data_IF_064537622479
#
_entry.id   IF_064537622479
#
_cell.length_a   1.000
_cell.length_b   1.000
_cell.length_c   1.000
_cell.angle_alpha   90.00
_cell.angle_beta   90.00
_cell.angle_gamma   90.00
#
_symmetry.space_group_name_H-M   'P 1'
#
loop_
_entity.id
_entity.type
_entity.pdbx_description
1 polymer ?
#
# COMPACT_ATOMS: atom_id res chain seq x y z
N UNK A 1 8.93 25.02 1.05
CA UNK A 1 10.09 24.92 0.55
C UNK A 1 9.86 23.15 0.27
N UNK A 2 9.96 22.47 -0.69
CA UNK A 2 10.31 21.06 -0.46
C UNK A 2 11.73 21.15 -0.17
N UNK A 3 11.86 20.10 0.83
CA UNK A 3 12.57 19.64 1.81
C UNK A 3 13.61 18.85 0.91
N UNK A 4 15.09 19.15 0.45
CA UNK A 4 15.75 18.30 -0.72
C UNK A 4 16.37 17.10 0.07
N UNK A 5 15.60 16.27 -0.34
CA UNK A 5 16.45 14.50 0.63
C UNK A 5 17.74 14.46 -0.08
N UNK A 6 18.35 13.58 1.25
CA UNK A 6 20.10 13.77 0.93
C UNK A 6 19.58 11.86 0.60
N UNK A 7 19.38 11.71 -0.51
CA UNK A 7 19.37 10.37 -1.08
C UNK A 7 20.50 9.44 -0.68
N UNK A 8 21.46 9.53 -0.39
CA UNK A 8 22.54 8.65 0.10
C UNK A 8 22.38 8.21 1.62
N UNK A 9 21.61 9.34 2.43
CA UNK A 9 21.89 9.07 3.64
C UNK A 9 20.61 8.74 4.73
N UNK A 10 19.88 8.26 3.56
CA UNK A 10 18.30 7.97 4.12
C UNK A 10 18.26 6.54 4.63
N UNK A 11 18.00 6.40 6.06
CA UNK A 11 17.78 5.12 6.50
C UNK A 11 16.83 4.32 6.30
N UNK A 12 16.51 2.97 6.05
CA UNK A 12 15.07 2.37 5.75
C UNK A 12 14.44 2.72 6.77
N UNK A 13 13.32 3.49 7.23
CA UNK A 13 12.03 4.20 7.72
C UNK A 13 11.27 4.96 7.49
N UNK A 14 9.95 5.24 7.91
CA UNK A 14 9.33 6.02 7.73
C UNK A 14 9.53 7.79 7.22
N UNK A 15 9.45 7.78 5.68
CA UNK A 15 9.46 8.95 5.84
C UNK A 15 8.04 9.88 4.94
N UNK A 16 7.63 11.18 5.75
CA UNK A 16 6.45 11.22 5.07
C UNK A 16 6.41 11.63 3.60
N UNK A 17 5.50 11.16 2.79
CA UNK A 17 5.26 11.32 1.38
C UNK A 17 3.80 12.16 1.51
N UNK A 18 3.71 12.85 -0.27
CA UNK A 18 2.36 14.10 -0.16
C UNK A 18 1.21 13.63 0.39
N UNK A 19 1.52 11.28 -0.33
CA UNK A 19 -0.50 11.16 -0.95
C UNK A 19 -0.27 9.33 -0.06
N UNK A 20 -1.43 9.08 0.25
CA UNK A 20 -1.27 7.53 -0.05
C UNK A 20 -2.66 7.29 -0.84
N UNK A 21 -2.70 6.10 -1.00
CA UNK A 21 -4.32 5.73 -1.70
C UNK A 21 -4.65 4.88 -1.14
N UNK A 22 -5.89 4.63 -1.04
CA UNK A 22 -6.90 3.81 -0.22
C UNK A 22 -8.45 3.61 -0.80
N UNK A 23 -8.46 2.04 -0.58
CA UNK A 23 -9.81 1.50 -1.09
C UNK A 23 -10.35 0.25 -0.21
N UNK A 24 -11.67 0.53 0.13
CA UNK A 24 -12.62 -0.05 0.80
C UNK A 24 -13.36 -0.94 0.60
N UNK A 25 -13.52 -2.64 0.95
CA UNK A 25 -14.13 -3.15 0.96
C UNK A 25 -15.42 -3.21 2.01
N UNK A 26 -16.40 -2.61 1.54
CA UNK A 26 -18.29 -2.61 2.64
C UNK A 26 -19.24 -3.26 1.47
N UNK A 27 -20.30 -3.26 1.76
CA UNK A 27 -21.28 -3.98 1.73
C UNK A 27 -21.28 -5.37 0.35
N UNK A 28 -20.22 -5.96 0.46
CA UNK A 28 -19.74 -7.18 -0.38
C UNK A 28 -19.31 -6.54 -1.84
N UNK A 29 -18.73 -5.45 -1.81
CA UNK A 29 -18.19 -4.73 -2.91
C UNK A 29 -16.50 -3.61 -2.55
N UNK A 30 -15.59 -4.08 -3.29
CA UNK A 30 -14.75 -2.40 -3.33
C UNK A 30 -15.02 -1.69 -4.07
N UNK A 31 -14.90 -0.25 -3.44
CA UNK A 31 -15.62 1.19 -4.03
C UNK A 31 -14.33 1.48 -4.37
N UNK A 32 -14.39 2.83 -4.64
CA UNK A 32 -13.33 3.64 -5.79
C UNK A 32 -12.04 3.81 -4.98
N UNK A 33 -10.66 4.16 -5.41
CA UNK A 33 -9.86 4.57 -5.02
C UNK A 33 -9.71 5.64 -4.78
N UNK A 34 -9.53 6.19 -3.12
CA UNK A 34 -9.34 7.41 -2.38
C UNK A 34 -7.96 7.73 -2.58
N UNK A 35 -7.63 9.17 -2.68
CA UNK A 35 -6.48 9.68 -1.93
C UNK A 35 -6.71 10.77 -0.74
N UNK A 36 -5.73 10.28 -0.48
CA UNK A 36 -5.65 11.22 1.58
C UNK A 36 -4.18 11.55 1.16
N UNK A 37 -3.80 12.59 1.34
CA UNK A 37 -2.57 13.77 2.52
C UNK A 37 -2.51 12.97 4.29
N UNK A 38 -3.75 12.33 4.75
CA UNK A 38 -3.14 12.10 5.85
C UNK A 38 -2.38 10.59 5.97
N UNK A 39 -1.67 11.04 6.62
CA UNK A 39 -0.91 10.09 7.31
C UNK A 39 -1.17 8.73 8.46
N UNK A 40 -2.68 9.23 9.03
CA UNK A 40 -3.62 8.52 10.08
C UNK A 40 -4.56 7.81 9.14
N UNK A 41 -5.43 6.93 9.80
CA UNK A 41 -6.13 6.27 9.66
C UNK A 41 -7.17 6.19 11.13
N UNK A 42 -8.33 6.46 10.47
CA UNK A 42 -9.59 6.10 11.60
C UNK A 42 -10.20 4.62 11.59
N UNK A 43 -10.00 3.61 13.02
CA UNK A 43 -9.99 2.24 12.52
C UNK A 43 -10.91 2.62 14.15
N UNK A 44 -12.07 1.64 14.28
CA UNK A 44 -12.74 1.03 15.13
C UNK A 44 -11.28 0.37 16.01
N UNK A 45 -11.66 0.66 17.76
CA UNK A 45 -10.70 -0.02 18.56
C UNK A 45 -11.24 -1.64 18.36
N UNK A 46 -12.22 -1.97 18.09
CA UNK A 46 -12.25 -3.62 18.04
C UNK A 46 -12.33 -4.39 16.95
N UNK A 47 -11.31 -3.42 15.97
CA UNK A 47 -11.34 -3.75 14.75
C UNK A 47 -10.58 -5.43 14.26
N UNK A 48 -10.99 -6.05 13.81
CA UNK A 48 -10.22 -7.53 13.37
C UNK A 48 -8.44 -7.43 13.64
N UNK A 49 -8.17 -6.81 12.72
CA UNK A 49 -6.44 -6.31 12.76
C UNK A 49 -6.00 -5.81 13.89
N UNK A 50 -6.27 -5.00 14.55
CA UNK A 50 -5.98 -5.00 16.02
C UNK A 50 -6.08 -6.30 17.53
N UNK A 51 -6.77 -6.91 16.75
CA UNK A 51 -7.11 -8.15 18.10
C UNK A 51 -6.68 -9.45 17.68
N UNK A 52 -7.02 -9.22 16.29
CA UNK A 52 -6.31 -11.11 16.05
C UNK A 52 -5.72 -10.65 14.79
N UNK A 53 -4.92 -9.52 14.84
CA UNK A 53 -3.92 -9.40 13.54
C UNK A 53 -4.29 -9.50 12.10
N UNK A 54 -5.72 -9.80 11.74
CA UNK A 54 -5.91 -10.00 10.47
C UNK A 54 -5.67 -8.87 9.46
N UNK A 55 -4.08 -8.15 9.14
CA UNK A 55 -3.96 -8.38 8.27
C UNK A 55 -2.71 -8.78 6.75
N UNK A 56 -2.43 -8.32 5.74
CA UNK A 56 -1.70 -8.97 5.10
C UNK A 56 -0.84 -7.66 4.22
N UNK A 57 0.27 -7.53 4.29
CA UNK A 57 1.29 -6.57 3.19
C UNK A 57 1.78 -7.05 2.29
N UNK A 58 2.44 -6.36 1.51
CA UNK A 58 2.85 -6.78 0.31
C UNK A 58 4.41 -5.58 0.42
N UNK A 59 5.24 -5.97 -0.37
CA UNK A 59 6.60 -5.17 -0.75
C UNK A 59 7.25 -5.00 -1.83
N UNK A 60 7.06 -3.57 -2.59
CA UNK A 60 7.68 -3.82 -3.61
C UNK A 60 8.16 -2.47 -4.16
N UNK A 61 9.06 -1.81 -5.14
CA UNK A 61 9.94 -0.38 -5.07
C UNK A 61 9.76 -0.32 -6.60
N UNK A 62 9.63 1.58 -6.40
CA UNK A 62 9.84 1.54 -7.73
C UNK A 62 11.27 2.62 -8.44
N UNK A 63 11.76 2.60 -9.59
CA UNK A 63 13.04 2.68 -9.83
C UNK A 63 13.14 3.80 -10.83
N UNK A 64 13.84 4.88 -11.08
CA UNK A 64 14.04 5.81 -12.08
C UNK A 64 14.99 4.91 -12.78
N UNK A 65 14.99 4.79 -14.30
CA UNK A 65 15.89 4.20 -14.86
C UNK A 65 16.52 5.47 -15.92
N UNK A 66 17.59 5.17 -16.40
CA UNK A 66 19.06 5.89 -17.00
C UNK A 66 17.65 7.04 -17.94
N UNK A 67 16.74 6.27 -18.93
CA UNK A 67 15.87 6.80 -19.51
C UNK A 67 15.10 7.93 -18.86
N UNK A 68 15.05 8.70 -17.12
CA UNK A 68 14.00 9.20 -16.57
C UNK A 68 12.98 8.28 -16.36
N UNK A 69 12.66 7.45 -16.44
CA UNK A 69 11.07 7.18 -16.62
C UNK A 69 10.94 5.93 -15.45
N UNK A 70 9.76 5.68 -15.20
CA UNK A 70 9.77 5.37 -13.25
C UNK A 70 9.18 3.87 -13.95
N UNK A 71 9.39 2.61 -12.94
CA UNK A 71 9.35 1.49 -12.87
C UNK A 71 9.41 0.85 -12.25
N UNK A 72 8.46 0.11 -11.82
CA UNK A 72 8.17 -1.02 -10.65
C UNK A 72 8.34 -2.31 -11.03
N UNK A 73 9.22 -2.81 -10.43
CA UNK A 73 9.33 -4.28 -10.75
C UNK A 73 8.66 -5.48 -10.59
N UNK A 74 8.03 -5.90 -11.20
CA UNK A 74 7.48 -7.46 -11.32
C UNK A 74 5.91 -7.29 -10.57
N UNK A 75 5.31 -6.27 -10.68
CA UNK A 75 3.90 -5.68 -9.75
C UNK A 75 2.90 -6.62 -10.09
N UNK A 76 3.07 -7.46 -10.72
CA UNK A 76 1.38 -8.38 -11.12
C UNK A 76 1.83 -9.53 -10.32
N UNK A 77 3.64 -10.07 -9.77
CA UNK A 77 3.57 -11.01 -9.01
C UNK A 77 3.45 -10.74 -7.85
N UNK A 78 3.65 -9.50 -7.19
CA UNK A 78 3.09 -9.11 -6.11
C UNK A 78 1.55 -8.95 -5.49
N UNK A 79 0.98 -8.74 -6.98
CA UNK A 79 -0.49 -8.76 -6.95
C UNK A 79 -0.80 -10.47 -6.58
N UNK A 80 -0.94 -11.23 -7.09
CA UNK A 80 -0.76 -12.45 -7.21
C UNK A 80 -0.76 -13.08 -5.54
N UNK A 81 0.39 -12.70 -5.32
CA UNK A 81 0.90 -13.30 -3.90
C UNK A 81 0.37 -12.12 -2.94
N UNK A 82 -0.35 -10.78 -3.09
CA UNK A 82 -1.62 -10.55 -1.97
C UNK A 82 -2.62 -11.50 -2.31
N UNK A 83 -3.02 -11.95 -2.99
CA UNK A 83 -4.29 -12.19 -3.48
C UNK A 83 -4.32 -14.05 -2.51
N UNK A 84 -3.28 -14.79 -2.80
CA UNK A 84 -2.70 -15.79 -2.09
C UNK A 84 -2.94 -15.63 -0.29
N UNK A 85 -2.33 -14.29 0.05
CA UNK A 85 -2.27 -14.19 1.16
C UNK A 85 -3.48 -13.85 1.57
N UNK A 86 -4.54 -12.85 1.01
CA UNK A 86 -5.60 -12.51 1.79
C UNK A 86 -6.88 -14.21 1.54
N UNK A 87 -6.88 -15.22 0.45
CA UNK A 87 -7.35 -16.02 0.41
C UNK A 87 -6.73 -17.20 1.64
N UNK A 88 -5.40 -16.98 2.23
CA UNK A 88 -5.34 -17.80 3.00
C UNK A 88 -5.69 -17.30 4.48
N UNK A 89 -5.64 -16.10 5.03
CA UNK A 89 -6.38 -15.93 6.03
C UNK A 89 -7.87 -15.45 6.36
N UNK A 90 -8.73 -15.64 4.76
CA UNK A 90 -9.99 -15.54 4.79
C UNK A 90 -10.51 -14.37 4.82
N UNK A 91 -9.63 -13.36 3.87
CA UNK A 91 -9.89 -12.19 3.99
C UNK A 91 -10.50 -11.68 2.50
N UNK A 92 -11.29 -10.95 2.58
CA UNK A 92 -11.50 -10.82 0.81
C UNK A 92 -10.07 -10.10 0.04
N UNK A 93 -9.75 -11.06 -1.22
CA UNK A 93 -8.94 -10.72 -2.19
C UNK A 93 -9.09 -9.34 -2.51
N UNK A 94 -7.76 -8.51 -2.94
CA UNK A 94 -8.58 -7.29 -3.59
C UNK A 94 -8.32 -7.66 -5.30
N UNK A 95 -9.07 -7.29 -5.86
CA UNK A 95 -8.97 -7.80 -7.48
C UNK A 95 -7.34 -6.94 -8.10
N UNK A 96 -6.29 -7.88 -8.63
CA UNK A 96 -5.71 -7.76 -9.32
C UNK A 96 -5.41 -6.30 -10.10
N UNK A 97 -5.82 -5.96 -10.72
CA UNK A 97 -6.35 -4.91 -11.71
C UNK A 97 -6.99 -3.55 -10.90
N UNK A 98 -7.03 -3.48 -9.49
CA UNK A 98 -7.47 -2.96 -8.68
C UNK A 98 -6.03 -2.17 -7.78
N UNK A 99 -5.18 -3.47 -7.57
CA UNK A 99 -3.72 -3.45 -6.90
C UNK A 99 -2.51 -2.62 -7.55
N UNK A 100 -2.72 -3.26 -8.90
CA UNK A 100 -2.05 -2.45 -10.21
C UNK A 100 -2.43 -1.09 -10.24
N UNK A 101 -3.71 -0.71 -10.48
CA UNK A 101 -4.18 0.82 -10.30
C UNK A 101 -3.43 1.64 -9.08
N UNK A 102 -3.49 0.95 -7.98
CA UNK A 102 -3.79 1.59 -6.96
C UNK A 102 -1.76 2.05 -7.03
N UNK A 103 -1.01 1.00 -7.06
CA UNK A 103 0.31 0.77 -7.19
C UNK A 103 1.08 2.15 -8.19
N UNK A 104 0.59 2.24 -9.33
CA UNK A 104 0.58 2.81 -10.51
C UNK A 104 0.26 4.31 -9.68
N UNK A 105 -0.68 4.87 -9.29
CA UNK A 105 -1.94 5.78 -8.66
C UNK A 105 -0.82 6.53 -7.84
N UNK A 106 -0.32 5.95 -6.85
CA UNK A 106 0.68 6.23 -5.63
C UNK A 106 1.81 6.58 -5.85
N UNK A 107 2.44 5.45 -6.93
CA UNK A 107 3.79 6.16 -7.35
C UNK A 107 3.28 7.51 -8.41
N UNK A 108 2.51 7.54 -8.81
CA UNK A 108 2.76 8.81 -9.57
C UNK A 108 2.68 10.13 -8.87
N UNK A 109 1.29 9.92 -7.97
CA UNK A 109 1.01 11.48 -7.13
C UNK A 109 2.45 11.54 -6.37
N UNK A 110 3.39 10.56 -6.21
CA UNK A 110 4.41 10.64 -5.20
C UNK A 110 6.12 10.74 -5.86
N UNK A 111 5.72 11.33 -7.29
CA UNK A 111 7.18 11.30 -8.14
C UNK A 111 8.69 11.66 -7.43
N UNK A 112 8.05 12.66 -7.14
CA UNK A 112 8.93 13.50 -6.61
C UNK A 112 10.31 12.83 -5.35
N UNK A 113 9.07 11.44 -4.92
CA UNK A 113 10.03 10.82 -3.86
C UNK A 113 10.74 9.85 -4.47
N UNK A 114 10.44 9.24 -6.39
CA UNK A 114 11.28 8.34 -6.53
C UNK A 114 13.02 8.99 -6.67
N UNK A 115 13.69 8.46 -6.52
CA UNK A 115 15.55 8.73 -6.07
C UNK A 115 15.50 9.07 -7.69
N UNK A 116 16.64 9.95 -7.98
CA UNK A 116 17.49 9.71 -9.10
C UNK A 116 18.45 8.79 -9.32
N UNK A 117 18.20 8.38 -11.07
CA UNK A 117 19.11 7.31 -11.41
C UNK A 117 20.21 6.90 -10.87
N UNK A 118 21.21 6.06 -10.45
CA UNK A 118 22.22 5.95 -9.94
C UNK A 118 22.66 5.97 -8.44
N UNK A 119 22.15 6.57 -7.29
CA UNK A 119 21.80 7.07 -5.83
C UNK A 119 21.80 5.67 -5.19
N UNK A 120 21.34 4.40 -6.10
CA UNK A 120 20.71 3.37 -5.53
C UNK A 120 19.91 2.73 -4.88
N UNK A 121 19.46 3.99 -4.68
CA UNK A 121 17.78 4.57 -3.30
C UNK A 121 16.65 3.93 -4.32
N UNK A 122 15.38 3.59 -3.87
CA UNK A 122 14.14 3.07 -4.61
C UNK A 122 13.06 4.04 -3.17
N UNK A 123 11.93 4.16 -4.15
CA UNK A 123 10.70 4.12 -3.71
C UNK A 123 10.17 3.33 -3.24
N UNK A 124 10.09 2.69 -1.87
CA UNK A 124 9.34 1.25 -2.15
C UNK A 124 7.87 1.87 -0.90
N UNK A 125 7.02 0.56 -2.03
CA UNK A 125 5.79 0.91 -1.62
C UNK A 125 5.12 -0.48 -0.91
N UNK A 126 4.35 -0.34 0.10
CA UNK A 126 3.70 -0.71 1.32
C UNK A 126 2.33 -1.24 0.75
N UNK A 127 1.67 -2.19 0.03
CA UNK A 127 0.30 -2.10 0.05
C UNK A 127 -0.60 -3.03 1.03
N UNK A 128 -1.26 -2.52 1.93
CA UNK A 128 -1.52 -3.29 3.20
C UNK A 128 -2.99 -3.19 3.35
N UNK A 129 -3.34 -4.71 3.46
CA UNK A 129 -4.85 -4.72 3.56
C UNK A 129 -5.03 -5.10 5.07
N UNK A 130 -6.28 -4.74 5.70
CA UNK A 130 -6.62 -4.84 7.40
C UNK A 130 -7.98 -5.29 7.48
N UNK A 131 -8.42 -6.00 8.51
CA UNK A 131 -9.98 -6.25 8.61
C UNK A 131 -10.34 -4.84 9.81
N UNK A 132 -11.58 -4.27 9.13
CA UNK A 132 -11.76 -3.07 9.81
C UNK A 132 -13.24 -3.62 10.84
N UNK A 133 -13.95 -4.66 10.51
CA UNK A 133 -14.75 -4.76 11.29
C UNK A 133 -15.15 -4.99 12.70
N UNK A 134 -15.76 -3.98 13.72
CA UNK A 134 -15.50 -4.04 14.81
C UNK A 134 -16.15 -5.17 15.42
N UNK A 135 -15.29 -6.46 15.70
CA UNK A 135 -15.94 -7.77 16.35
C UNK A 135 -14.53 -8.68 17.26
N UNK A 136 -15.36 -8.64 18.90
CA UNK A 136 -14.06 -8.97 19.63
C UNK A 136 -14.54 -10.44 19.59
N UNK A 137 -14.29 -11.41 18.60
CA UNK A 137 -14.71 -12.97 18.42
C UNK A 137 -14.27 -13.35 16.89
N UNK A 138 -13.41 -14.72 17.10
CA UNK A 138 -12.73 -15.40 15.91
C UNK A 138 -13.42 -15.54 14.59
N UNK A 139 -13.69 -14.81 14.12
CA UNK A 139 -14.32 -14.77 12.51
C UNK A 139 -13.61 -14.11 11.90
N UNK A 140 -13.60 -13.86 10.45
CA UNK A 140 -13.10 -12.85 9.38
C UNK A 140 -14.45 -11.87 9.46
N UNK A 141 -13.08 -10.55 8.76
CA UNK A 141 -14.08 -9.25 8.58
C UNK A 141 -14.61 -9.83 7.87
N UNK A 142 -16.01 -8.66 7.62
CA UNK A 142 -16.82 -7.86 6.70
C UNK A 142 -16.28 -7.31 5.85
N UNK A 143 -15.89 -6.10 6.62
CA UNK A 143 -14.40 -5.18 5.97
C UNK A 143 -13.76 -5.00 5.75
N UNK A 144 -13.21 -4.65 4.94
CA UNK A 144 -11.55 -4.47 4.62
C UNK A 144 -10.86 -2.87 4.16
#
# INVERSE_FOLDING_TARGET
MAQELDWGSLPFGYVKTDYNVRCYYRDGKWGPIEVSDSDTINIHMAATALHYGQEIFEGLKAFRGVDGKIRIFRLEENAKRMRSSAEGLLMQPLPEDIFREMCLKVVKLNERFVPPYGTGASLYIRPLEIGLSPRVGVKEADEY
#
